data_IF_656941153031
#
_entry.id   IF_656941153031
#
_cell.length_a   1.000
_cell.length_b   1.000
_cell.length_c   1.000
_cell.angle_alpha   90.00
_cell.angle_beta   90.00
_cell.angle_gamma   90.00
#
_symmetry.space_group_name_H-M   'P 1'
#
loop_
_entity.id
_entity.type
_entity.pdbx_description
1 polymer ?
#
# COMPACT_ATOMS: atom_id res chain seq x y z
N UNK A 1 -5.27 -10.09 22.40
CA UNK A 1 -4.55 -9.17 21.68
C UNK A 1 -5.46 -8.22 20.72
N UNK A 2 -5.17 -6.26 21.48
CA UNK A 2 -5.62 -5.29 20.21
C UNK A 2 -4.16 -5.54 18.85
N UNK A 3 -4.87 -5.86 17.95
CA UNK A 3 -4.38 -6.29 16.74
C UNK A 3 -4.02 -4.70 16.29
N UNK A 4 -2.59 -4.11 16.06
CA UNK A 4 -1.97 -3.10 15.83
C UNK A 4 -2.64 -2.53 14.30
N UNK A 5 -3.22 -1.82 14.46
CA UNK A 5 -3.45 -1.43 12.49
C UNK A 5 -2.16 -0.83 12.04
N UNK A 6 -2.12 -1.47 10.78
CA UNK A 6 -0.71 -0.75 9.87
C UNK A 6 -1.32 0.99 9.81
N UNK A 7 -0.33 1.47 9.64
CA UNK A 7 -1.00 3.14 9.19
C UNK A 7 0.52 3.50 8.25
N UNK A 8 -0.18 4.58 7.76
CA UNK A 8 0.72 5.14 6.82
C UNK A 8 1.84 5.73 7.27
N UNK A 9 2.34 6.30 6.64
CA UNK A 9 3.85 7.23 7.49
C UNK A 9 3.16 8.87 8.03
N UNK A 10 1.91 8.79 7.48
CA UNK A 10 1.54 9.79 8.15
C UNK A 10 0.57 9.61 9.21
N UNK A 11 0.45 8.85 9.88
CA UNK A 11 -0.33 7.99 10.71
C UNK A 11 -1.89 7.92 10.54
N UNK A 12 -1.68 7.44 9.46
CA UNK A 12 -3.42 7.37 8.45
C UNK A 12 -3.32 5.97 8.17
N UNK A 13 -4.62 5.67 9.09
CA UNK A 13 -4.94 4.46 8.30
C UNK A 13 -4.91 3.83 6.86
N UNK A 14 -4.67 2.25 6.28
CA UNK A 14 -4.33 2.16 5.10
C UNK A 14 -6.10 2.26 4.61
N UNK A 15 -5.98 2.49 2.99
CA UNK A 15 -7.75 2.82 2.32
C UNK A 15 -7.46 1.56 1.46
N UNK A 16 -8.36 0.89 1.03
CA UNK A 16 -8.63 -0.79 0.50
C UNK A 16 -8.41 0.14 -0.98
N UNK A 17 -7.71 -0.44 -1.85
CA UNK A 17 -7.49 0.05 -2.91
C UNK A 17 -6.31 1.14 -3.06
N UNK A 18 -5.65 2.05 -2.64
CA UNK A 18 -4.95 2.74 -2.30
C UNK A 18 -3.41 2.17 -2.62
N UNK A 19 -2.92 3.42 -3.86
CA UNK A 19 -1.57 2.79 -4.13
C UNK A 19 -0.61 3.47 -2.83
N UNK A 20 0.01 2.75 -2.56
CA UNK A 20 1.62 3.51 -1.35
C UNK A 20 2.71 2.82 -2.34
N UNK A 21 3.50 4.49 -1.69
CA UNK A 21 4.45 3.64 -2.00
C UNK A 21 6.11 3.09 -0.84
N UNK A 22 6.49 2.05 -1.17
CA UNK A 22 7.21 1.43 0.06
C UNK A 22 8.57 2.67 0.40
N UNK A 23 8.58 2.74 1.21
CA UNK A 23 9.89 3.85 1.89
C UNK A 23 10.81 3.61 3.08
N UNK A 24 12.25 3.64 2.74
CA UNK A 24 12.86 3.72 3.22
C UNK A 24 13.47 4.50 3.74
N UNK A 25 13.98 5.20 5.47
CA UNK A 25 14.38 5.84 6.06
C UNK A 25 15.66 5.67 6.10
N UNK A 26 16.70 6.34 5.14
CA UNK A 26 17.88 6.10 5.33
C UNK A 26 18.29 7.59 6.02
N UNK A 27 19.79 7.99 6.72
CA UNK A 27 19.92 9.04 7.65
C UNK A 27 20.16 10.51 7.34
N UNK A 28 20.00 10.52 5.73
CA UNK A 28 19.97 11.75 5.24
C UNK A 28 18.82 12.13 4.07
N UNK A 29 17.99 10.97 3.57
CA UNK A 29 17.39 10.71 2.87
C UNK A 29 16.05 9.91 2.93
N UNK A 30 15.25 10.27 2.18
CA UNK A 30 14.25 9.17 2.01
C UNK A 30 14.18 8.31 0.95
N UNK A 31 14.67 7.15 0.91
CA UNK A 31 14.64 5.95 -0.39
C UNK A 31 13.16 5.43 -0.59
N UNK A 32 12.87 5.93 -1.65
CA UNK A 32 11.30 5.55 -2.53
C UNK A 32 11.46 4.44 -3.25
N UNK A 33 10.89 3.22 -3.06
CA UNK A 33 10.86 1.29 -3.54
C UNK A 33 9.66 1.30 -4.15
N UNK A 34 9.31 0.14 -4.21
CA UNK A 34 8.66 -0.60 -5.47
C UNK A 34 6.86 0.60 -5.06
N UNK A 35 6.22 0.42 -5.66
CA UNK A 35 4.58 0.92 -6.01
C UNK A 35 3.96 -0.36 -5.56
N UNK A 36 3.04 -0.67 -4.00
CA UNK A 36 2.23 -1.40 -4.10
C UNK A 36 0.67 -1.12 -3.69
N UNK A 37 -0.12 -1.75 -3.74
CA UNK A 37 -1.58 -1.60 -3.37
C UNK A 37 -2.46 -2.27 -2.32
N UNK A 38 -2.67 -1.48 -1.22
CA UNK A 38 -3.16 -2.28 -0.08
C UNK A 38 -4.77 -2.91 -0.79
N UNK A 39 -4.47 -4.04 -0.08
CA UNK A 39 -5.92 -5.16 -0.73
C UNK A 39 -7.02 -5.35 0.58
N UNK A 40 -6.82 -4.57 1.49
CA UNK A 40 -7.27 -5.55 3.16
C UNK A 40 -6.66 -6.35 3.67
N UNK A 41 -7.52 -7.12 4.77
CA UNK A 41 -6.94 -8.15 5.17
C UNK A 41 -7.55 -9.76 4.55
N UNK A 42 -6.76 -10.76 4.91
CA UNK A 42 -7.33 -11.71 4.61
C UNK A 42 -8.06 -12.17 5.70
N UNK A 43 -8.58 -13.83 5.73
CA UNK A 43 -9.11 -14.45 6.66
C UNK A 43 -8.66 -14.38 8.05
N UNK A 44 -7.37 -14.67 7.88
CA UNK A 44 -6.25 -14.56 8.84
C UNK A 44 -5.97 -13.31 9.93
N UNK A 45 -6.45 -11.91 9.10
CA UNK A 45 -6.10 -10.61 9.67
C UNK A 45 -5.02 -10.38 9.02
N UNK A 46 -4.38 -10.72 8.64
CA UNK A 46 -2.64 -10.21 7.53
C UNK A 46 -3.34 -9.41 6.84
N UNK A 47 -1.85 -8.49 6.45
CA UNK A 47 -2.52 -7.30 5.81
C UNK A 47 -1.97 -7.71 3.98
N UNK A 48 -2.80 -7.74 3.26
CA UNK A 48 -2.34 -7.69 1.80
C UNK A 48 -2.31 -6.81 0.60
N UNK A 49 -1.12 -7.05 0.46
CA UNK A 49 -0.70 -5.97 -1.06
C UNK A 49 -0.23 -7.03 -2.38
N UNK A 50 -0.42 -5.87 -3.50
CA UNK A 50 -0.24 -6.53 -4.66
C UNK A 50 0.67 -5.17 -5.19
N UNK A 51 1.44 -5.87 -6.48
CA UNK A 51 2.11 -4.91 -6.80
C UNK A 51 1.21 -3.98 -7.86
N UNK A 52 1.96 -3.01 -7.80
CA UNK A 52 1.33 -1.92 -8.94
C UNK A 52 1.18 -2.33 -10.35
N UNK A 53 2.21 -2.62 -11.40
CA UNK A 53 2.55 -3.40 -12.30
C UNK A 53 2.38 -4.78 -12.38
N UNK A 54 2.61 -5.54 -11.79
CA UNK A 54 1.91 -7.04 -12.18
C UNK A 54 0.61 -7.70 -11.19
N UNK A 55 0.50 -6.88 -10.36
CA UNK A 55 -0.98 -7.30 -9.74
C UNK A 55 -0.73 -8.30 -8.79
N UNK A 56 0.95 -9.11 -8.71
CA UNK A 56 0.74 -10.29 -8.09
C UNK A 56 0.63 -10.17 -6.42
N UNK A 57 0.62 -10.69 -5.44
CA UNK A 57 0.48 -10.73 -4.04
C UNK A 57 1.91 -10.36 -3.82
N UNK A 58 2.29 -9.49 -3.27
CA UNK A 58 3.66 -8.97 -3.07
C UNK A 58 3.75 -8.49 -1.27
N UNK A 59 5.08 -8.84 -0.67
CA UNK A 59 5.38 -8.48 0.90
C UNK A 59 5.54 -6.65 0.12
N UNK A 60 5.79 -5.87 1.47
CA UNK A 60 6.22 -4.54 1.53
C UNK A 60 7.55 -5.00 1.76
N UNK A 61 8.69 -3.77 1.08
CA UNK A 61 9.66 -3.89 1.20
C UNK A 61 10.02 -2.45 1.89
N UNK A 62 10.31 -1.85 2.86
CA UNK A 62 10.33 -0.41 3.53
C UNK A 62 10.27 -0.97 5.01
N UNK A 63 10.26 0.79 5.48
CA UNK A 63 10.12 1.11 6.72
C UNK A 63 8.84 1.79 6.82
N UNK A 64 8.27 2.12 5.87
CA UNK A 64 6.80 2.94 5.44
C UNK A 64 6.01 2.56 4.61
N UNK A 65 5.21 3.06 4.54
CA UNK A 65 3.82 3.23 3.74
C UNK A 65 3.46 4.67 3.13
N UNK A 66 4.02 5.56 2.05
CA UNK A 66 3.58 6.55 1.86
C UNK A 66 2.58 6.38 1.02
N UNK A 67 1.45 7.30 1.35
CA UNK A 67 0.22 7.63 0.20
C UNK A 67 0.64 8.03 -0.85
N UNK A 68 0.16 7.60 -2.09
CA UNK A 68 0.57 7.95 -3.00
C UNK A 68 -0.96 9.54 -3.70
N UNK A 69 -0.09 10.48 -3.34
CA UNK A 69 -0.93 11.70 -3.56
C UNK A 69 -0.96 12.18 -5.46
N UNK A 70 -0.31 11.83 -6.34
CA UNK A 70 -0.57 12.41 -7.72
C UNK A 70 0.79 11.34 -8.45
N UNK A 71 0.48 11.13 -9.80
CA UNK A 71 -0.93 11.03 -10.33
C UNK A 71 -1.57 9.79 -9.53
N UNK A 72 -3.06 9.86 -9.02
CA UNK A 72 -3.48 8.95 -9.02
C UNK A 72 -4.38 8.01 -9.48
N UNK A 73 -3.21 6.98 -9.89
CA UNK A 73 -3.71 6.06 -10.84
C UNK A 73 -4.98 5.39 -10.58
N UNK A 74 -6.08 5.39 -11.13
CA UNK A 74 -7.37 4.60 -11.54
C UNK A 74 -6.97 3.22 -11.76
N UNK A 75 -6.95 2.28 -10.60
CA UNK A 75 -7.18 0.73 -11.06
C UNK A 75 -7.82 0.45 -11.74
N UNK A 76 -9.23 0.79 -12.01
CA UNK A 76 -10.24 0.05 -13.11
C UNK A 76 -9.94 0.76 -14.64
N UNK A 77 -8.75 1.39 -15.05
CA UNK A 77 -8.16 1.66 -16.32
C UNK A 77 -6.92 1.12 -16.61
N UNK A 78 -6.98 0.18 -15.67
CA UNK A 78 -5.79 -1.08 -15.64
C UNK A 78 -6.50 -2.63 -15.85
N UNK A 79 -7.82 -2.35 -15.89
CA UNK A 79 -8.40 -3.59 -15.93
C UNK A 79 -8.93 -4.17 -14.32
N UNK A 80 -9.26 -3.80 -13.55
CA UNK A 80 -9.44 -3.81 -12.15
C UNK A 80 -10.98 -3.62 -11.91
N UNK A 81 -11.86 -4.11 -11.09
CA UNK A 81 -12.77 -4.46 -10.23
C UNK A 81 -13.00 -2.99 -10.19
N UNK A 82 -13.79 -2.07 -9.90
CA UNK A 82 -14.21 -1.11 -9.08
C UNK A 82 -14.21 -1.44 -7.69
N UNK A 83 -13.59 -1.43 -6.57
CA UNK A 83 -13.69 -1.82 -4.97
C UNK A 83 -14.61 -0.80 -4.54
N UNK A 84 -15.85 -1.06 -4.06
CA UNK A 84 -16.64 -0.32 -3.66
C UNK A 84 -15.87 0.34 -1.73
N UNK A 85 -16.22 1.60 -2.03
CA UNK A 85 -15.61 2.54 -0.57
C UNK A 85 -16.41 2.40 0.14
#
# INVERSE_FOLDING_TARGET
MAQQALLDTDGNPLVIGMMYCCVTDMDDYVLHGALVRYCGKDHTGRELFADADTWDECDIYGDGLLAQQAPVIDPATKGWPAFAA
#
